data_IF_965022729396
#
_entry.id   IF_965022729396
#
_cell.length_a   1.000
_cell.length_b   1.000
_cell.length_c   1.000
_cell.angle_alpha   90.00
_cell.angle_beta   90.00
_cell.angle_gamma   90.00
#
_symmetry.space_group_name_H-M   'P 1'
#
loop_
_entity.id
_entity.type
_entity.pdbx_description
1 polymer ?
#
# COMPACT_ATOMS: atom_id res chain seq x y z
N UNK A 1 -23.44 -17.37 -9.72
CA UNK A 1 -25.05 -16.71 -10.05
C UNK A 1 -25.03 -15.49 -10.40
N UNK A 2 -25.90 -15.06 -11.02
CA UNK A 2 -26.48 -13.54 -10.91
C UNK A 2 -26.75 -12.51 -10.03
N UNK A 3 -27.27 -13.59 -9.15
CA UNK A 3 -27.56 -12.91 -7.54
C UNK A 3 -26.17 -12.15 -7.02
N UNK A 4 -25.77 -13.59 -7.18
CA UNK A 4 -24.01 -12.91 -6.47
C UNK A 4 -23.02 -11.95 -6.79
N UNK A 5 -23.30 -12.19 -8.47
CA UNK A 5 -22.56 -11.08 -8.86
C UNK A 5 -22.67 -9.79 -8.50
N UNK A 6 -24.22 -9.58 -8.32
CA UNK A 6 -24.95 -8.31 -8.60
C UNK A 6 -24.97 -7.52 -7.09
N UNK A 7 -24.54 -8.40 -6.08
CA UNK A 7 -24.54 -7.89 -4.53
C UNK A 7 -23.15 -7.88 -4.70
N UNK A 8 -22.32 -8.57 -4.88
CA UNK A 8 -20.88 -8.31 -4.70
C UNK A 8 -20.33 -6.93 -5.46
N UNK A 9 -20.97 -6.54 -6.67
CA UNK A 9 -20.76 -5.61 -7.64
C UNK A 9 -21.25 -4.40 -6.64
N UNK A 10 -22.78 -4.42 -5.67
CA UNK A 10 -23.01 -3.09 -5.17
C UNK A 10 -22.11 -2.98 -3.60
N UNK A 11 -21.15 -4.54 -3.46
CA UNK A 11 -20.55 -3.83 -2.38
C UNK A 11 -19.28 -3.58 -2.50
N UNK A 12 -18.91 -3.47 -3.49
CA UNK A 12 -17.38 -3.45 -4.08
C UNK A 12 -17.63 -1.82 -4.25
N UNK A 13 -18.61 -1.16 -5.50
CA UNK A 13 -19.12 0.21 -5.55
C UNK A 13 -19.15 0.81 -4.50
N UNK A 14 -19.75 0.46 -3.42
CA UNK A 14 -19.78 1.44 -2.02
C UNK A 14 -18.28 1.31 -1.74
N UNK A 15 -17.85 0.51 -1.42
CA UNK A 15 -15.90 1.01 -0.58
C UNK A 15 -15.21 1.39 -1.73
N UNK A 16 -15.27 1.26 -3.13
CA UNK A 16 -14.69 2.39 -4.10
C UNK A 16 -15.39 3.02 -3.91
N UNK A 17 -16.23 4.02 -3.64
CA UNK A 17 -16.97 5.28 -3.84
C UNK A 17 -16.30 5.87 -2.58
N UNK A 18 -16.18 5.11 -1.36
CA UNK A 18 -15.47 5.86 0.09
C UNK A 18 -13.95 6.07 -0.41
N UNK A 19 -13.43 4.90 -0.79
CA UNK A 19 -11.94 4.85 -1.23
C UNK A 19 -11.20 6.13 -1.75
N UNK A 20 -12.84 6.74 -2.82
CA UNK A 20 -12.13 7.83 -3.78
C UNK A 20 -12.42 9.07 -3.51
N UNK A 21 -12.97 9.13 -2.19
CA UNK A 21 -13.75 10.32 -1.95
C UNK A 21 -12.06 11.95 -1.94
N UNK A 22 -12.70 12.83 -2.64
CA UNK A 22 -11.75 13.96 -2.47
C UNK A 22 -11.87 15.02 -1.39
N UNK A 23 -10.57 15.46 -0.95
CA UNK A 23 -10.73 16.14 -0.15
C UNK A 23 -11.09 16.30 1.43
N UNK A 24 -11.43 14.48 1.59
CA UNK A 24 -11.21 13.71 2.68
C UNK A 24 -10.62 14.45 4.23
N UNK A 25 -11.55 15.23 4.99
CA UNK A 25 -10.49 15.84 5.95
C UNK A 25 -9.70 14.56 6.80
N UNK A 26 -8.12 15.19 7.75
CA UNK A 26 -7.27 14.36 8.13
C UNK A 26 -7.76 13.48 9.59
N UNK A 27 -9.00 14.27 9.86
CA UNK A 27 -9.48 13.58 11.16
C UNK A 27 -10.21 12.41 10.85
N UNK A 28 -10.40 12.38 9.98
CA UNK A 28 -11.14 10.89 9.75
C UNK A 28 -10.48 9.89 9.62
N UNK A 29 -9.15 10.01 8.84
CA UNK A 29 -8.34 8.72 9.00
C UNK A 29 -7.03 8.81 9.93
N UNK A 30 -7.16 10.11 10.30
CA UNK A 30 -6.01 10.21 11.78
C UNK A 30 -6.18 9.22 12.65
N UNK A 31 -5.83 8.49 13.76
CA UNK A 31 -5.68 7.86 14.92
C UNK A 31 -4.33 7.77 15.65
N UNK A 32 -4.36 6.84 16.44
CA UNK A 32 -3.14 6.48 17.82
C UNK A 32 -2.61 5.32 17.57
N UNK A 33 -1.08 4.93 17.61
CA UNK A 33 -0.68 3.73 18.01
C UNK A 33 -1.46 3.45 19.21
N UNK A 34 -1.06 1.82 18.76
CA UNK A 34 -1.31 1.28 20.34
C UNK A 34 -0.40 1.62 21.61
N UNK A 35 0.71 1.24 20.53
CA UNK A 35 2.23 1.08 21.12
C UNK A 35 3.01 2.28 20.63
N UNK A 36 3.65 3.57 20.88
CA UNK A 36 4.33 4.50 19.86
C UNK A 36 5.42 3.61 19.54
N UNK A 37 6.35 2.90 20.09
CA UNK A 37 7.53 2.11 18.90
C UNK A 37 6.81 1.06 18.35
N UNK A 38 5.44 0.83 17.41
CA UNK A 38 5.40 0.28 16.50
C UNK A 38 5.63 1.31 15.33
N UNK A 39 6.16 0.89 14.50
CA UNK A 39 5.88 1.38 12.62
C UNK A 39 4.55 0.97 11.57
N UNK A 40 3.98 0.14 12.53
CA UNK A 40 2.50 -0.39 11.64
C UNK A 40 2.30 -1.46 12.45
N UNK A 41 1.03 -1.35 13.08
CA UNK A 41 -0.09 -2.39 13.78
C UNK A 41 -1.20 -2.61 12.70
N UNK A 42 -0.90 -3.96 12.51
CA UNK A 42 -2.53 -4.92 11.88
C UNK A 42 -3.74 -5.14 13.22
N UNK A 43 -4.58 -5.06 12.82
CA UNK A 43 -5.68 -4.80 14.01
C UNK A 43 -6.93 -5.70 13.54
N UNK A 44 -7.17 -6.94 13.68
CA UNK A 44 -8.55 -7.47 13.04
C UNK A 44 -8.68 -7.49 11.91
N UNK A 45 -7.06 -7.16 10.97
CA UNK A 45 -7.35 -7.35 9.36
C UNK A 45 -8.33 -8.24 8.71
N UNK A 46 -9.88 -7.99 8.13
CA UNK A 46 -10.25 -8.95 7.13
C UNK A 46 -10.24 -8.08 6.01
N UNK A 47 -9.53 -8.84 4.39
CA UNK A 47 -9.60 -8.58 3.49
C UNK A 47 -9.94 -9.59 2.67
N UNK A 48 -11.22 -8.96 1.38
CA UNK A 48 -11.87 -9.66 0.91
C UNK A 48 -11.78 -9.24 -0.37
N UNK A 49 -11.83 -10.64 -1.53
CA UNK A 49 -11.97 -10.96 -2.98
C UNK A 49 -13.51 -10.95 -3.15
N UNK A 50 -14.56 -10.02 -3.67
CA UNK A 50 -15.83 -10.44 -4.34
C UNK A 50 -15.72 -10.83 -5.69
N UNK A 51 -15.82 -11.69 -5.94
CA UNK A 51 -15.74 -12.45 -7.26
C UNK A 51 -17.05 -12.88 -7.76
N UNK A 52 -17.45 -13.33 -9.20
CA UNK A 52 -18.66 -13.53 -9.61
C UNK A 52 -18.99 -14.63 -9.16
N UNK A 53 -18.03 -15.60 -8.49
CA UNK A 53 -18.29 -17.26 -7.64
C UNK A 53 -18.93 -16.89 -6.44
N UNK A 54 -18.41 -16.13 -6.07
CA UNK A 54 -18.89 -15.94 -4.49
C UNK A 54 -17.31 -14.50 -3.57
N UNK A 55 -17.26 -14.79 -2.30
CA UNK A 55 -16.38 -13.88 -1.33
C UNK A 55 -15.38 -15.06 -1.49
N UNK A 56 -13.88 -14.90 -1.63
CA UNK A 56 -13.06 -15.12 -0.97
C UNK A 56 -12.28 -14.42 0.17
N UNK A 57 -12.28 -15.40 1.41
CA UNK A 57 -11.53 -14.38 2.39
C UNK A 57 -9.79 -14.72 2.51
N UNK A 58 -9.20 -13.64 1.91
CA UNK A 58 -8.11 -14.01 2.04
C UNK A 58 -7.19 -13.68 3.06
N UNK A 59 -7.77 -12.96 3.64
CA UNK A 59 -7.12 -12.29 5.26
C UNK A 59 -8.32 -12.21 6.33
N UNK A 60 -8.45 -13.14 7.62
CA UNK A 60 -9.64 -13.15 8.05
C UNK A 60 -9.25 -13.27 9.42
N UNK A 61 -9.19 -11.99 10.19
CA UNK A 61 -8.92 -11.59 11.67
C UNK A 61 -7.59 -11.18 11.49
N UNK A 62 -6.60 -11.02 11.01
CA UNK A 62 -4.82 -11.02 11.36
C UNK A 62 -4.91 -9.99 12.05
N UNK A 63 -4.07 -10.17 12.84
CA UNK A 63 -3.82 -9.07 14.29
C UNK A 63 -1.79 -9.40 14.72
N UNK A 64 -1.37 -8.38 14.26
CA UNK A 64 0.57 -8.59 14.54
C UNK A 64 1.04 -6.89 14.47
N UNK A 65 2.37 -6.56 15.27
CA UNK A 65 2.83 -5.47 15.23
C UNK A 65 4.13 -5.54 14.67
N UNK A 66 4.82 -4.31 14.28
CA UNK A 66 5.60 -4.52 13.72
C UNK A 66 6.37 -2.88 13.64
N UNK A 67 7.25 -3.15 15.17
CA UNK A 67 8.36 -2.27 15.88
C UNK A 67 9.17 -1.68 15.04
N UNK A 68 9.34 -0.45 15.15
CA UNK A 68 10.39 0.46 14.92
C UNK A 68 11.78 -0.13 14.93
N UNK A 69 12.29 -0.17 13.50
CA UNK A 69 13.97 -0.66 13.53
C UNK A 69 14.14 -2.18 13.80
N UNK A 70 13.09 -2.96 13.78
CA UNK A 70 13.03 -4.44 13.50
C UNK A 70 12.16 -4.70 12.22
N UNK A 71 12.79 -6.15 12.21
CA UNK A 71 12.65 -7.07 10.99
C UNK A 71 11.40 -8.18 11.21
N UNK A 72 10.74 -8.51 10.89
CA UNK A 72 9.43 -9.14 10.74
C UNK A 72 9.01 -10.23 9.93
N UNK A 73 9.23 -10.90 10.19
CA UNK A 73 9.16 -12.35 9.15
C UNK A 73 7.59 -12.95 8.97
N UNK A 74 6.89 -13.09 7.92
CA UNK A 74 6.10 -13.20 7.60
C UNK A 74 5.48 -14.61 7.06
N UNK A 75 5.75 -16.10 7.97
CA UNK A 75 5.89 -17.41 7.20
C UNK A 75 4.21 -18.13 6.83
N UNK A 76 4.36 -18.79 6.32
CA UNK A 76 3.05 -19.55 5.98
C UNK A 76 3.33 -20.10 4.39
N UNK A 77 1.71 -21.37 4.12
CA UNK A 77 2.06 -21.76 3.03
C UNK A 77 1.66 -20.86 1.54
N UNK A 78 1.91 -20.90 0.49
CA UNK A 78 1.15 -20.58 -0.53
C UNK A 78 -0.42 -20.48 -0.50
N UNK A 79 -1.21 -18.98 -1.13
CA UNK A 79 -2.42 -18.73 -1.12
C UNK A 79 -2.53 -18.36 0.71
N UNK A 80 -1.86 -18.82 1.64
CA UNK A 80 -2.32 -18.36 2.88
C UNK A 80 -2.89 -16.60 3.06
N UNK A 81 -2.41 -15.81 2.08
CA UNK A 81 -3.02 -14.14 2.85
C UNK A 81 -1.41 -13.57 2.66
N UNK A 82 -0.52 -13.81 3.04
CA UNK A 82 1.05 -13.26 2.82
C UNK A 82 0.68 -11.90 2.45
N UNK A 83 0.98 -11.89 0.89
CA UNK A 83 1.25 -11.18 0.05
C UNK A 83 -0.23 -9.88 0.22
N UNK A 84 -1.31 -10.45 0.29
CA UNK A 84 -2.58 -9.51 0.62
C UNK A 84 -2.66 -8.69 1.69
N UNK A 85 -2.07 -9.35 2.97
CA UNK A 85 -1.69 -8.75 4.09
C UNK A 85 -0.66 -7.26 3.59
N UNK A 86 0.36 -7.27 2.97
CA UNK A 86 1.61 -6.17 2.34
C UNK A 86 0.42 -5.59 1.79
N UNK A 87 -0.18 -6.28 0.89
CA UNK A 87 -0.75 -5.22 -0.53
C UNK A 87 -2.13 -4.33 0.71
N UNK A 88 -2.45 -4.36 1.20
CA UNK A 88 -3.80 -4.07 2.12
C UNK A 88 -3.12 -3.16 2.85
N UNK A 89 -1.56 -3.27 3.23
CA UNK A 89 -1.19 -1.98 4.19
C UNK A 89 -0.81 -1.03 2.91
N UNK A 90 -0.37 -1.22 1.73
CA UNK A 90 -0.18 -0.19 0.22
C UNK A 90 -1.13 0.27 -0.34
N UNK A 91 -2.56 -0.74 0.16
CA UNK A 91 -3.57 -0.61 -0.59
C UNK A 91 -3.89 -0.59 -1.88
N UNK A 92 -2.76 -1.87 -2.76
CA UNK A 92 -2.78 -1.94 -3.78
C UNK A 92 -3.65 -3.21 -4.14
N UNK A 93 -4.45 -3.56 -3.39
CA UNK A 93 -5.23 -5.03 -3.87
C UNK A 93 -5.86 -4.91 -5.42
N UNK A 94 -5.99 -5.86 -6.27
CA UNK A 94 -6.84 -6.00 -7.53
C UNK A 94 -8.20 -5.66 -7.22
N UNK A 95 -8.90 -4.24 -7.54
CA UNK A 95 -9.96 -3.61 -7.47
C UNK A 95 -10.41 -3.83 -9.06
N UNK A 96 -11.72 -3.76 -8.74
CA UNK A 96 -12.73 -3.21 -7.42
C UNK A 96 -13.03 -4.83 -6.62
N UNK A 97 -12.31 -5.67 -6.80
CA UNK A 97 -12.72 -7.30 -6.50
C UNK A 97 -12.28 -7.20 -4.67
N UNK A 98 -11.17 -6.65 -4.71
CA UNK A 98 -9.97 -6.94 -3.71
C UNK A 98 -10.48 -5.85 -2.12
N UNK A 99 -11.12 -6.00 -1.07
CA UNK A 99 -11.45 -4.73 -0.50
C UNK A 99 -10.91 -5.18 0.96
N UNK A 100 -10.67 -4.53 1.50
CA UNK A 100 -10.45 -3.87 3.34
C UNK A 100 -11.64 -3.78 3.57
N UNK A 101 -12.36 -4.87 3.98
CA UNK A 101 -13.82 -5.29 4.85
C UNK A 101 -13.78 -5.10 6.20
N UNK A 102 -13.14 -4.49 7.24
CA UNK A 102 -12.80 -4.89 8.57
C UNK A 102 -11.22 -5.13 9.05
N UNK A 103 -11.25 -4.39 10.35
CA UNK A 103 -10.55 -4.18 11.03
C UNK A 103 -9.63 -2.73 10.93
N UNK A 104 -8.66 -2.50 11.04
CA UNK A 104 -7.54 -1.25 11.07
C UNK A 104 -5.89 -1.79 10.74
N UNK A 105 -5.44 -0.72 10.13
CA UNK A 105 -3.85 -0.95 9.74
C UNK A 105 -3.49 0.72 10.23
N UNK A 106 -2.72 0.48 11.43
CA UNK A 106 -2.12 1.84 11.58
C UNK A 106 -0.96 2.08 11.34
N UNK A 107 -0.40 3.26 11.25
CA UNK A 107 1.03 3.63 10.11
C UNK A 107 1.52 4.92 11.25
N UNK A 108 2.50 4.32 11.57
CA UNK A 108 3.26 5.83 12.79
C UNK A 108 4.10 6.77 11.54
N UNK A 109 3.62 7.87 11.56
CA UNK A 109 4.59 9.23 11.06
C UNK A 109 5.04 9.24 11.64
N UNK A 110 5.59 9.33 13.13
CA UNK A 110 6.38 10.52 13.73
C UNK A 110 5.35 11.03 14.72
N UNK A 111 5.30 11.83 14.15
CA UNK A 111 4.32 13.20 15.09
C UNK A 111 3.00 12.37 15.00
N UNK A 112 2.70 11.70 14.15
CA UNK A 112 0.91 11.41 14.13
C UNK A 112 1.07 9.74 13.42
N UNK A 113 -0.10 9.33 13.11
CA UNK A 113 -0.64 8.05 12.87
C UNK A 113 -1.30 7.93 11.95
N UNK A 114 -1.77 6.75 11.21
CA UNK A 114 -2.99 7.17 10.23
C UNK A 114 -3.50 5.60 9.69
N UNK A 115 -4.86 5.66 9.93
CA UNK A 115 -5.44 4.35 9.84
C UNK A 115 -5.32 4.32 8.44
N UNK A 116 -4.62 3.81 7.94
CA UNK A 116 -4.57 2.92 6.23
C UNK A 116 -5.97 2.61 5.59
N UNK A 117 -6.46 1.59 6.55
CA UNK A 117 -8.06 1.47 5.79
C UNK A 117 -9.03 2.55 5.71
N UNK A 118 -9.11 3.63 6.47
CA UNK A 118 -9.66 4.95 6.41
C UNK A 118 -8.69 6.15 4.64
N UNK A 119 -7.82 5.59 5.14
CA UNK A 119 -6.91 7.03 4.52
C UNK A 119 -7.69 6.88 2.88
N UNK A 120 -7.33 8.00 2.21
CA UNK A 120 -8.36 8.32 0.42
C UNK A 120 -6.92 7.42 -0.05
N UNK A 121 -7.25 7.71 -1.14
CA UNK A 121 -6.46 6.99 -2.48
C UNK A 121 -5.26 8.52 -2.63
N UNK A 122 -6.04 9.35 -2.85
CA UNK A 122 -5.37 11.19 -2.85
C UNK A 122 -4.05 10.78 -1.71
N UNK A 123 -4.08 10.45 -0.97
CA UNK A 123 -3.52 10.46 0.35
C UNK A 123 -2.54 9.44 0.73
N UNK A 124 -3.17 8.69 -0.35
CA UNK A 124 -1.71 6.83 0.09
C UNK A 124 -0.48 7.35 -1.00
N UNK A 125 -1.46 8.26 -2.14
CA UNK A 125 0.24 8.62 -2.94
C UNK A 125 1.56 9.74 -2.17
N UNK A 126 0.87 10.13 -1.02
CA UNK A 126 1.87 10.82 -0.49
C UNK A 126 2.70 9.82 0.49
N UNK A 127 2.08 9.10 1.04
CA UNK A 127 2.30 8.09 1.82
C UNK A 127 3.63 6.88 0.99
N UNK A 128 2.82 6.55 -0.13
CA UNK A 128 3.76 5.25 -0.79
C UNK A 128 5.20 6.39 -1.48
N UNK A 129 6.06 5.10 -1.13
CA UNK A 129 7.62 6.22 -1.51
C UNK A 129 8.73 7.34 -0.59
N UNK A 130 7.12 8.07 0.47
CA UNK A 130 7.79 8.14 1.38
C UNK A 130 8.17 7.16 2.73
N UNK A 131 6.79 7.09 2.73
CA UNK A 131 6.80 6.58 4.44
C UNK A 131 6.62 5.09 4.30
N UNK A 132 6.32 4.21 3.19
CA UNK A 132 6.43 3.01 2.74
C UNK A 132 6.57 2.92 1.47
N UNK A 133 7.16 1.88 1.21
CA UNK A 133 7.80 1.13 -0.25
C UNK A 133 7.27 -0.25 -0.24
N UNK A 134 6.96 -1.07 -1.16
CA UNK A 134 7.35 -2.26 -1.48
C UNK A 134 7.87 -3.14 -2.95
N UNK A 135 9.04 -4.12 -1.98
CA UNK A 135 9.54 -4.85 -3.54
C UNK A 135 8.82 -5.86 -3.49
N UNK A 136 8.23 -6.38 -5.14
CA UNK A 136 7.45 -6.92 -5.99
C UNK A 136 8.03 -8.67 -5.91
N UNK A 137 7.31 -9.61 -5.43
CA UNK A 137 8.16 -10.74 -6.08
C UNK A 137 8.70 -11.40 -7.06
N UNK A 138 7.89 -10.31 -8.62
CA UNK A 138 8.95 -10.51 -9.46
C UNK A 138 9.58 -8.87 -10.18
N UNK A 139 10.65 -8.57 -9.26
CA UNK A 139 11.23 -7.30 -9.77
C UNK A 139 11.62 -6.85 -11.51
N UNK A 140 11.49 -8.07 -11.99
CA UNK A 140 12.10 -7.94 -13.72
C UNK A 140 11.10 -7.37 -13.88
N UNK A 141 9.22 -7.08 -13.68
CA UNK A 141 7.96 -6.61 -14.59
C UNK A 141 8.34 -5.28 -13.85
N UNK A 142 8.71 -4.88 -12.98
CA UNK A 142 8.14 -3.33 -12.49
C UNK A 142 8.58 -2.95 -13.13
N UNK A 143 10.18 -2.73 -13.94
CA UNK A 143 10.36 -2.14 -14.96
C UNK A 143 9.50 -1.44 -15.98
N UNK A 144 8.93 -0.75 -16.95
CA UNK A 144 8.36 -0.92 -18.14
C UNK A 144 9.73 -0.65 -19.26
N UNK A 145 9.13 -1.84 -20.23
CA UNK A 145 10.36 -2.16 -21.41
C UNK A 145 10.16 -0.79 -22.42
N UNK A 146 9.62 0.18 -22.68
CA UNK A 146 9.06 0.68 -23.44
C UNK A 146 10.08 2.15 -23.25
N UNK A 147 10.46 2.03 -22.37
CA UNK A 147 11.04 3.48 -21.19
C UNK A 147 12.58 3.09 -21.05
N UNK A 148 13.40 4.00 -21.52
CA UNK A 148 15.18 4.08 -20.45
C UNK A 148 14.58 3.71 -18.81
N UNK A 149 15.71 3.39 -18.41
CA UNK A 149 15.68 2.71 -17.55
C UNK A 149 15.73 4.22 -15.94
N UNK A 150 16.93 5.30 -16.83
CA UNK A 150 17.47 6.21 -16.35
C UNK A 150 16.04 7.41 -16.32
N UNK A 151 15.27 7.37 -17.33
CA UNK A 151 13.88 8.43 -16.97
C UNK A 151 12.72 7.78 -15.94
N UNK A 152 12.71 6.54 -15.75
CA UNK A 152 12.10 5.59 -14.84
C UNK A 152 12.89 6.49 -13.56
N UNK A 153 14.08 6.00 -13.31
CA UNK A 153 14.67 6.81 -12.11
C UNK A 153 14.27 8.04 -11.82
N UNK A 154 14.82 8.68 -12.59
CA UNK A 154 14.99 10.06 -12.84
C UNK A 154 13.30 10.79 -12.48
N UNK A 155 12.46 10.30 -13.00
CA UNK A 155 10.89 10.29 -12.68
C UNK A 155 10.26 10.14 -11.22
N UNK A 156 11.07 8.83 -10.82
CA UNK A 156 10.63 8.76 -9.15
C UNK A 156 11.65 9.84 -8.28
N UNK A 157 12.80 9.92 -8.24
CA UNK A 157 13.71 11.41 -7.62
C UNK A 157 13.04 12.38 -7.87
N UNK A 158 12.32 12.82 -8.85
CA UNK A 158 11.52 13.78 -9.10
C UNK A 158 10.38 14.56 -8.42
N UNK A 159 10.04 13.47 -8.23
CA UNK A 159 8.44 13.15 -7.16
C UNK A 159 8.63 13.10 -5.85
N UNK A 160 9.76 12.57 -5.25
CA UNK A 160 9.70 11.86 -4.18
C UNK A 160 11.19 12.91 -3.49
N UNK A 161 12.29 13.62 -4.15
CA UNK A 161 13.19 14.09 -3.58
C UNK A 161 13.85 15.48 -4.83
N UNK A 162 13.15 15.56 -5.49
CA UNK A 162 13.12 16.43 -6.73
C UNK A 162 13.17 18.09 -5.95
N UNK A 163 12.37 18.52 -4.54
CA UNK A 163 11.97 19.56 -4.61
C UNK A 163 13.61 20.04 -4.45
N UNK A 164 13.55 21.63 -5.35
CA UNK A 164 14.91 22.62 -5.41
C UNK A 164 15.94 21.65 -6.33
N UNK A 165 15.68 20.68 -6.76
CA UNK A 165 16.78 20.25 -7.54
C UNK A 165 16.88 20.72 -8.96
N UNK A 166 18.13 20.48 -9.71
CA UNK A 166 17.97 20.49 -11.03
C UNK A 166 17.55 19.07 -11.59
N UNK A 167 17.89 18.72 -13.22
CA UNK A 167 17.75 18.10 -13.99
C UNK A 167 19.21 17.35 -13.72
N UNK A 168 20.26 17.98 -13.37
CA UNK A 168 21.35 17.75 -13.10
C UNK A 168 21.74 16.72 -12.49
N UNK A 169 21.32 17.44 -11.05
CA UNK A 169 21.44 16.95 -9.57
C UNK A 169 20.38 15.32 -9.33
N UNK A 170 19.07 15.46 -10.03
CA UNK A 170 18.26 14.21 -10.15
C UNK A 170 19.17 12.98 -11.53
N UNK A 171 19.46 13.34 -12.05
CA UNK A 171 20.39 12.59 -13.13
C UNK A 171 21.69 11.83 -11.97
N UNK A 172 22.59 12.73 -11.42
CA UNK A 172 23.38 12.37 -10.60
C UNK A 172 22.99 11.57 -9.81
N UNK A 173 22.11 11.85 -9.09
CA UNK A 173 21.62 10.88 -7.77
C UNK A 173 21.02 9.41 -8.10
N UNK A 174 20.04 9.51 -9.60
CA UNK A 174 20.08 8.41 -10.05
C UNK A 174 21.21 7.12 -10.65
N UNK A 175 22.26 7.85 -11.06
CA UNK A 175 23.66 7.49 -11.38
C UNK A 175 24.10 6.81 -10.38
N UNK A 176 24.25 7.59 -9.23
CA UNK A 176 25.02 7.21 -8.24
C UNK A 176 23.99 6.20 -7.26
N UNK A 177 22.71 5.77 -7.51
CA UNK A 177 21.71 4.65 -6.78
C UNK A 177 22.07 3.45 -7.53
N UNK A 178 22.28 3.60 -9.29
CA UNK A 178 22.98 2.42 -9.92
C UNK A 178 23.89 1.86 -9.18
N UNK A 179 25.27 2.64 -9.20
CA UNK A 179 26.25 2.33 -8.79
C UNK A 179 26.30 1.87 -7.23
N UNK A 180 25.41 2.00 -6.22
CA UNK A 180 25.05 1.27 -4.57
C UNK A 180 24.43 0.11 -5.26
N UNK A 181 24.08 0.44 -6.10
CA UNK A 181 23.47 -1.28 -6.56
C UNK A 181 23.88 -2.50 -7.53
N UNK A 182 25.51 -1.73 -7.78
CA UNK A 182 26.40 -2.96 -8.12
C UNK A 182 26.76 -2.90 -9.64
N UNK A 183 25.45 -1.66 -10.41
CA UNK A 183 25.71 -1.73 -11.79
C UNK A 183 26.34 -0.54 -12.19
#
# INVERSE_FOLDING_TARGET
>A
SRRISKENRRITNAFEKQRKRKNVPESEYLTQMRDPNNAVEFDNLHTYFFTDAGTVKSVDGVTFDIPIGKTVGVVGESGCGKSVTSLSLMQLLQRPQGQIVEGAIRLNLGDKAYDITKTPAEQMQHLRGNFISMIFQEPMTALNPVFRIGDQLDEVIALHDGEGKSKEDIKARSIHLLEMAGI
#
